data_IF_202411466856
#
_entry.id   IF_202411466856
#
_cell.length_a   1.000
_cell.length_b   1.000
_cell.length_c   1.000
_cell.angle_alpha   90.00
_cell.angle_beta   90.00
_cell.angle_gamma   90.00
#
_symmetry.space_group_name_H-M   'P 1'
#
loop_
_entity.id
_entity.type
_entity.pdbx_description
1 polymer ?
#
# COMPACT_ATOMS: atom_id res chain seq x y z
N UNK A 1 -8.22 -38.52 -63.28
CA UNK A 1 -8.03 -38.23 -62.32
C UNK A 1 -7.23 -37.03 -61.52
N UNK A 2 -7.84 -35.77 -61.44
CA UNK A 2 -6.79 -35.24 -61.02
C UNK A 2 -7.49 -33.41 -60.03
N UNK A 3 -9.02 -33.55 -60.08
CA UNK A 3 -9.25 -32.54 -59.20
C UNK A 3 -9.26 -32.65 -57.68
N UNK A 4 -9.05 -34.20 -57.39
CA UNK A 4 -9.22 -33.99 -55.72
C UNK A 4 -8.06 -33.28 -55.06
N UNK A 5 -6.94 -33.51 -55.77
CA UNK A 5 -5.62 -33.06 -54.64
C UNK A 5 -5.47 -31.40 -54.50
N UNK A 6 -6.62 -30.58 -55.18
CA UNK A 6 -6.17 -29.12 -54.89
C UNK A 6 -7.24 -29.09 -53.77
N UNK A 7 -8.60 -29.11 -53.62
CA UNK A 7 -9.51 -29.38 -52.59
C UNK A 7 -8.65 -29.57 -51.74
N UNK A 8 -8.11 -30.56 -50.89
CA UNK A 8 -7.26 -31.44 -50.04
C UNK A 8 -6.06 -30.48 -50.14
N UNK A 9 -5.21 -29.91 -50.85
CA UNK A 9 -4.31 -28.87 -50.72
C UNK A 9 -4.96 -27.49 -49.76
N UNK A 10 -5.85 -27.09 -50.26
CA UNK A 10 -6.75 -25.79 -50.25
C UNK A 10 -7.02 -26.26 -47.94
N UNK A 11 -7.90 -27.38 -47.99
CA UNK A 11 -7.99 -27.32 -47.12
C UNK A 11 -6.54 -27.97 -45.88
N UNK A 12 -5.27 -28.23 -46.17
CA UNK A 12 -4.26 -27.94 -45.37
C UNK A 12 -4.01 -26.46 -45.39
N UNK A 13 -4.19 -25.99 -46.46
CA UNK A 13 -3.64 -24.37 -46.19
C UNK A 13 -4.29 -23.91 -45.17
N UNK A 14 -5.72 -23.96 -44.94
CA UNK A 14 -6.62 -23.23 -44.18
C UNK A 14 -6.55 -23.88 -42.65
N UNK A 15 -6.31 -24.78 -42.54
CA UNK A 15 -5.85 -25.90 -41.04
C UNK A 15 -5.27 -24.84 -40.42
N UNK A 16 -3.91 -24.71 -41.41
CA UNK A 16 -2.25 -24.33 -41.03
C UNK A 16 -2.43 -22.93 -40.84
N UNK A 17 -3.35 -22.02 -41.53
CA UNK A 17 -3.67 -20.59 -41.35
C UNK A 17 -4.54 -20.73 -39.48
N UNK A 18 -5.74 -21.29 -39.74
CA UNK A 18 -6.75 -21.59 -38.53
C UNK A 18 -5.76 -22.06 -37.50
N UNK A 19 -4.91 -23.20 -37.31
CA UNK A 19 -4.09 -23.55 -35.81
C UNK A 19 -3.23 -21.97 -35.77
N UNK A 20 -2.40 -21.83 -36.84
CA UNK A 20 -1.20 -20.39 -36.54
C UNK A 20 -2.13 -19.30 -36.04
N UNK A 21 -3.60 -18.83 -36.62
CA UNK A 21 -4.00 -18.24 -35.86
C UNK A 21 -4.70 -18.07 -34.82
N UNK A 22 -4.85 -19.42 -34.42
CA UNK A 22 -5.55 -19.53 -32.43
C UNK A 22 -3.89 -19.45 -31.93
N UNK A 23 -3.08 -20.06 -32.29
CA UNK A 23 -2.05 -20.25 -31.42
C UNK A 23 -1.13 -18.61 -30.95
N UNK A 24 -1.36 -17.47 -32.73
CA UNK A 24 -0.88 -16.38 -32.24
C UNK A 24 -2.03 -16.10 -31.24
N UNK A 25 -3.37 -16.15 -31.09
CA UNK A 25 -4.80 -15.42 -30.71
C UNK A 25 -4.56 -15.78 -29.47
N UNK A 26 -3.83 -17.00 -28.69
CA UNK A 26 -3.86 -17.47 -27.32
C UNK A 26 -2.74 -17.02 -26.57
N UNK A 27 -1.72 -16.47 -27.66
CA UNK A 27 -0.36 -15.79 -26.98
C UNK A 27 -1.33 -14.35 -26.45
N UNK A 28 -1.07 -13.97 -27.59
CA UNK A 28 -1.99 -12.62 -27.63
C UNK A 28 -3.20 -12.23 -26.32
N UNK A 29 -3.89 -13.45 -26.57
CA UNK A 29 -4.60 -12.85 -25.12
C UNK A 29 -4.30 -13.41 -24.19
N UNK A 30 -3.11 -14.43 -23.59
CA UNK A 30 -2.65 -14.56 -22.75
C UNK A 30 -1.96 -13.58 -21.95
N UNK A 31 -1.23 -13.06 -23.15
CA UNK A 31 -0.17 -11.43 -23.04
C UNK A 31 -1.29 -10.35 -22.39
N UNK A 32 -1.99 -10.36 -23.00
CA UNK A 32 -3.43 -9.40 -22.76
C UNK A 32 -3.95 -9.36 -21.42
N UNK A 33 -4.12 -10.67 -20.89
CA UNK A 33 -4.76 -11.34 -20.02
C UNK A 33 -3.55 -11.08 -18.88
N UNK A 34 -2.62 -11.20 -18.56
CA UNK A 34 -1.57 -10.99 -18.16
C UNK A 34 -1.14 -9.17 -17.68
N UNK A 35 -1.02 -8.85 -18.84
CA UNK A 35 -0.69 -7.48 -18.59
C UNK A 35 -1.70 -6.49 -18.56
N UNK A 36 -2.93 -7.04 -18.13
CA UNK A 36 -4.03 -6.35 -17.47
C UNK A 36 -4.96 -6.74 -16.49
N UNK A 37 -4.50 -8.00 -16.08
CA UNK A 37 -5.12 -8.78 -14.69
C UNK A 37 -3.89 -8.97 -13.99
N UNK A 38 -2.33 -9.21 -14.35
CA UNK A 38 -1.49 -10.00 -13.42
C UNK A 38 0.22 -9.24 -13.51
N UNK A 39 0.13 -7.84 -14.04
CA UNK A 39 1.43 -7.19 -14.20
C UNK A 39 1.18 -6.29 -12.38
N UNK A 40 0.64 -6.81 -11.40
CA UNK A 40 1.83 -6.14 -10.51
C UNK A 40 0.95 -6.40 -9.05
N UNK A 41 -0.20 -7.22 -8.36
CA UNK A 41 -0.75 -7.50 -6.92
C UNK A 41 0.37 -6.59 -5.89
N UNK A 42 1.84 -6.21 -6.22
CA UNK A 42 2.53 -5.57 -5.33
C UNK A 42 2.84 -4.47 -5.52
N UNK A 43 2.86 -3.53 -6.27
CA UNK A 43 2.75 -2.31 -6.92
C UNK A 43 1.78 -1.42 -6.32
N UNK A 44 0.77 -2.35 -6.87
CA UNK A 44 -0.81 -1.87 -6.24
C UNK A 44 -1.00 -1.41 -4.92
N UNK A 45 -0.15 -2.94 -4.03
CA UNK A 45 -0.39 -2.74 -3.24
C UNK A 45 0.79 -1.72 -2.09
N UNK A 46 2.13 -1.93 -3.10
CA UNK A 46 2.81 -0.90 -2.36
C UNK A 46 2.11 0.83 -2.13
N UNK A 47 1.61 1.02 -3.41
CA UNK A 47 1.12 2.70 -3.44
C UNK A 47 0.26 2.68 -2.58
N UNK A 48 -0.52 1.95 -2.17
CA UNK A 48 -1.90 2.08 -1.74
C UNK A 48 -1.36 1.80 0.21
N UNK A 49 -0.14 1.01 0.63
CA UNK A 49 0.58 0.94 1.91
C UNK A 49 1.01 2.63 2.21
N UNK A 50 2.13 2.95 0.89
CA UNK A 50 2.55 3.95 1.02
C UNK A 50 1.70 5.35 1.21
N UNK A 51 0.40 5.15 0.75
CA UNK A 51 -0.67 6.53 0.73
C UNK A 51 -1.15 6.39 2.36
N UNK A 52 -1.23 5.37 2.41
CA UNK A 52 -2.25 4.90 4.04
C UNK A 52 -1.21 5.23 4.84
N UNK A 53 0.19 5.16 5.17
CA UNK A 53 1.32 4.98 5.88
C UNK A 53 2.01 6.65 6.07
N UNK A 54 1.84 7.20 4.76
CA UNK A 54 1.76 8.63 5.20
C UNK A 54 1.34 9.59 5.20
N UNK A 55 -0.52 9.25 5.08
CA UNK A 55 -1.28 9.61 6.12
C UNK A 55 -1.42 9.88 7.49
N UNK A 56 -1.20 8.70 7.56
CA UNK A 56 -0.83 8.06 9.63
C UNK A 56 0.63 9.00 10.30
N UNK A 57 1.58 9.46 9.54
CA UNK A 57 2.81 9.76 9.68
C UNK A 57 1.88 11.57 9.63
N UNK A 58 1.63 11.90 8.42
CA UNK A 58 0.77 13.59 8.70
C UNK A 58 -0.17 14.12 9.89
N UNK A 59 -1.04 12.54 10.17
CA UNK A 59 -2.05 13.16 11.61
C UNK A 59 -0.75 12.90 12.58
N UNK A 60 -0.09 12.31 12.72
CA UNK A 60 1.16 12.44 13.71
C UNK A 60 1.68 13.77 14.09
N UNK A 61 2.01 14.32 12.76
CA UNK A 61 2.52 15.24 12.12
C UNK A 61 2.03 16.57 12.61
N UNK A 62 0.73 16.66 12.63
CA UNK A 62 -0.49 17.35 12.53
C UNK A 62 -1.16 17.65 14.08
N UNK A 63 -1.01 16.84 14.84
CA UNK A 63 -0.92 16.48 16.32
C UNK A 63 -0.31 17.64 17.03
N UNK A 64 1.08 17.97 16.20
CA UNK A 64 1.66 18.87 17.24
C UNK A 64 1.90 20.67 16.57
N UNK A 65 0.89 21.22 15.58
CA UNK A 65 1.24 22.13 14.94
C UNK A 65 -0.69 23.08 15.27
N UNK A 66 -1.41 22.36 16.18
CA UNK A 66 -2.99 22.92 16.45
C UNK A 66 -2.83 23.72 17.44
N UNK A 67 -1.60 24.16 18.21
CA UNK A 67 -1.73 25.07 19.80
C UNK A 67 -0.89 25.98 18.88
N UNK A 68 -0.78 27.09 18.33
CA UNK A 68 -0.46 28.52 18.04
C UNK A 68 -1.45 29.74 17.77
N UNK A 69 -2.19 29.96 18.37
CA UNK A 69 -3.24 30.78 18.23
C UNK A 69 -3.62 31.83 19.39
N UNK A 70 -2.59 31.83 20.34
CA UNK A 70 -2.70 32.72 21.59
C UNK A 70 -1.30 33.17 22.30
N UNK A 71 -0.94 34.01 21.66
CA UNK A 71 0.23 35.30 22.80
C UNK A 71 0.29 34.30 24.44
N UNK A 72 1.79 34.19 24.48
CA UNK A 72 2.59 34.09 25.19
C UNK A 72 4.05 33.72 25.09
N UNK A 73 5.31 34.78 25.23
CA UNK A 73 6.40 34.41 24.82
C UNK A 73 7.01 33.52 25.92
N UNK A 74 6.98 32.32 26.37
CA UNK A 74 8.05 31.17 26.83
C UNK A 74 8.49 29.91 26.35
N UNK A 75 9.51 30.87 26.32
CA UNK A 75 10.51 29.11 25.48
C UNK A 75 10.27 27.90 25.83
N UNK A 76 9.65 27.07 25.30
CA UNK A 76 9.25 25.88 25.21
C UNK A 76 10.34 25.24 25.21
N UNK A 77 11.10 24.00 25.06
CA UNK A 77 12.53 23.52 24.47
C UNK A 77 12.39 22.99 23.29
N UNK A 78 12.87 23.45 22.20
CA UNK A 78 12.97 23.14 20.76
C UNK A 78 12.55 21.64 20.83
N UNK A 79 11.08 21.30 20.24
CA UNK A 79 10.61 19.60 20.08
C UNK A 79 10.93 20.10 19.16
N UNK A 80 11.96 18.09 18.67
CA UNK A 80 12.70 17.92 17.82
C UNK A 80 11.72 18.10 15.99
N UNK A 81 11.80 18.44 15.35
CA UNK A 81 11.45 18.88 13.99
C UNK A 81 11.38 17.50 13.75
N UNK A 82 9.62 17.16 13.90
CA UNK A 82 9.82 15.38 12.92
C UNK A 82 10.60 15.40 11.34
N UNK A 83 11.26 14.68 11.18
CA UNK A 83 11.90 14.54 9.94
C UNK A 83 10.96 14.62 8.63
N UNK A 84 11.37 14.55 7.50
CA UNK A 84 10.60 13.92 6.55
C UNK A 84 11.23 12.44 6.11
N UNK A 85 10.24 11.80 6.78
CA UNK A 85 11.06 10.18 6.98
C UNK A 85 10.62 9.64 5.49
N UNK A 86 11.06 9.19 4.79
CA UNK A 86 11.27 7.89 3.88
C UNK A 86 11.22 6.66 4.29
N UNK A 87 10.45 6.06 4.18
CA UNK A 87 9.62 4.85 5.19
C UNK A 87 10.73 3.54 4.04
N UNK A 88 11.20 2.67 4.03
CA UNK A 88 10.82 1.14 3.90
C UNK A 88 9.63 0.29 3.41
N UNK A 89 9.93 -0.58 2.66
CA UNK A 89 8.55 -1.53 2.67
C UNK A 89 8.19 -1.77 3.94
N UNK A 90 9.18 -2.29 5.08
CA UNK A 90 9.00 -3.43 5.79
C UNK A 90 8.46 -2.15 7.36
N UNK A 91 9.26 -0.71 7.21
CA UNK A 91 9.03 0.19 7.97
C UNK A 91 7.40 0.95 7.29
N UNK A 92 7.12 1.04 6.30
CA UNK A 92 6.04 1.43 5.77
C UNK A 92 4.78 0.44 6.90
N UNK A 93 4.65 -1.43 6.77
CA UNK A 93 3.95 -1.65 7.09
C UNK A 93 3.93 -1.42 8.87
N UNK A 94 4.91 -1.56 9.41
CA UNK A 94 4.79 -1.27 10.87
C UNK A 94 4.78 0.30 10.89
N UNK A 95 4.24 1.10 10.42
CA UNK A 95 4.09 2.75 10.22
C UNK A 95 2.65 2.06 10.43
N UNK A 96 2.00 1.45 9.96
CA UNK A 96 0.28 1.46 9.75
C UNK A 96 -0.34 0.92 11.10
N UNK A 97 0.39 0.45 12.16
CA UNK A 97 0.21 0.07 13.59
C UNK A 97 0.31 0.92 14.40
N UNK A 98 1.03 2.32 13.73
CA UNK A 98 1.12 3.09 14.90
C UNK A 98 0.18 3.87 15.20
N UNK A 99 -0.29 4.33 16.29
CA UNK A 99 -1.42 4.77 16.93
C UNK A 99 -1.14 5.90 17.39
N UNK A 100 -1.85 7.41 16.97
CA UNK A 100 -1.61 8.53 17.30
C UNK A 100 -1.75 9.00 19.29
N UNK A 101 -1.50 9.77 20.08
CA UNK A 101 -1.77 9.84 21.24
C UNK A 101 -3.10 10.29 21.37
N UNK A 102 -3.53 11.23 20.01
CA UNK A 102 -4.94 11.82 20.04
C UNK A 102 -6.16 10.55 19.98
N UNK A 103 -5.40 9.30 19.41
CA UNK A 103 -6.76 8.35 19.13
C UNK A 103 -6.63 7.89 20.39
N UNK A 104 -6.00 7.59 21.06
CA UNK A 104 -6.34 7.40 22.85
C UNK A 104 -7.10 7.66 23.63
N UNK A 105 -8.14 7.01 23.65
CA UNK A 105 -9.30 8.13 24.39
C UNK A 105 -9.68 8.08 26.00
N UNK A 106 -7.82 6.87 26.67
CA UNK A 106 -7.80 6.84 28.15
C UNK A 106 -6.51 7.21 28.63
N UNK A 107 -7.00 7.52 29.81
CA UNK A 107 -5.81 8.18 30.38
C UNK A 107 -5.61 7.33 31.85
N UNK A 108 -4.18 7.71 32.77
CA UNK A 108 -4.12 6.88 33.65
C UNK A 108 -5.13 7.17 34.89
N UNK A 109 -5.97 7.69 34.68
CA UNK A 109 -6.82 8.70 35.60
C UNK A 109 -8.10 7.70 35.10
N UNK A 110 -8.68 7.23 34.14
CA UNK A 110 -9.90 6.32 33.69
C UNK A 110 -9.41 4.61 34.03
N UNK A 111 -8.20 4.32 35.18
CA UNK A 111 -7.89 3.25 35.11
C UNK A 111 -7.86 3.17 36.41
N UNK A 112 -8.67 2.17 37.26
CA UNK A 112 -9.20 1.97 38.57
C UNK A 112 -8.51 0.88 39.05
N UNK A 113 -7.85 0.97 39.99
CA UNK A 113 -7.58 -0.45 40.82
C UNK A 113 -5.79 -0.84 40.45
N UNK A 114 -5.11 -0.13 39.69
CA UNK A 114 -3.72 -0.22 39.57
C UNK A 114 -2.67 0.53 39.78
N UNK A 115 -3.42 1.39 41.34
CA UNK A 115 -2.08 2.63 41.26
C UNK A 115 -0.64 1.82 41.59
N UNK A 116 -0.65 1.54 41.98
CA UNK A 116 0.70 0.91 42.01
C UNK A 116 1.42 0.48 40.92
N UNK A 117 0.76 -0.12 39.94
CA UNK A 117 1.59 -0.60 38.63
C UNK A 117 1.20 1.11 38.22
N UNK A 118 0.85 1.51 37.79
CA UNK A 118 0.76 3.16 37.29
C UNK A 118 2.06 4.16 38.00
N UNK A 119 2.14 4.17 39.32
CA UNK A 119 3.58 4.65 39.87
C UNK A 119 4.34 4.08 39.47
N UNK A 120 4.57 2.77 38.97
CA UNK A 120 6.16 2.26 38.40
C UNK A 120 6.47 2.04 37.29
N UNK A 121 5.30 2.67 36.13
CA UNK A 121 5.73 2.65 35.04
C UNK A 121 5.76 4.28 34.60
N UNK A 122 4.90 5.14 35.49
CA UNK A 122 5.70 6.36 35.51
C UNK A 122 7.15 6.86 35.81
N UNK A 123 7.39 6.09 36.68
CA UNK A 123 9.01 5.97 37.19
C UNK A 123 10.00 5.91 36.20
N UNK A 124 9.69 4.67 35.49
CA UNK A 124 10.59 4.26 34.90
C UNK A 124 10.39 5.02 33.30
#
# INVERSE_FOLDING_TARGET
MASGNVRRWQQIIQELILIAGTSLSTYFVVRFLLSRLEFDPESQKHEDAKRKSAAILRRLDRGDDSDDSSSSRQKRPQKQKKQDLVLTQYEQAIAMDVVAPEDIPVSFNDIEGLDDIIEELKES
#
